data_IF_016701406105
#
_entry.id   IF_016701406105
#
_cell.length_a   1.000
_cell.length_b   1.000
_cell.length_c   1.000
_cell.angle_alpha   90.00
_cell.angle_beta   90.00
_cell.angle_gamma   90.00
#
_symmetry.space_group_name_H-M   'P 1'
#
loop_
_entity.id
_entity.type
_entity.pdbx_description
1 polymer ?
#
# COMPACT_ATOMS: atom_id res chain seq x y z
N UNK A 1 17.99 -27.29 1.79
CA UNK A 1 18.70 -26.98 2.71
C UNK A 1 17.96 -25.54 3.03
N UNK A 2 17.38 -24.86 3.46
CA UNK A 2 17.28 -23.77 4.03
C UNK A 2 18.40 -22.44 3.50
N UNK A 3 18.97 -21.41 2.98
CA UNK A 3 19.58 -21.05 2.79
C UNK A 3 19.19 -19.00 3.30
N UNK A 4 20.42 -18.70 3.72
CA UNK A 4 20.33 -16.80 4.38
C UNK A 4 20.43 -16.18 2.80
N UNK A 5 19.82 -15.33 3.13
CA UNK A 5 19.42 -14.23 1.91
C UNK A 5 20.46 -12.76 2.59
N UNK A 6 20.98 -12.19 1.47
CA UNK A 6 20.84 -10.43 2.47
C UNK A 6 20.00 -9.68 0.74
N UNK A 7 20.13 -8.74 0.92
CA UNK A 7 19.41 -7.64 0.24
C UNK A 7 19.19 -8.10 -1.78
N UNK A 8 20.30 -8.72 -2.05
CA UNK A 8 20.72 -8.42 -3.15
C UNK A 8 19.96 -10.46 -3.83
N UNK A 9 20.84 -10.98 -2.68
CA UNK A 9 20.03 -12.49 -3.00
C UNK A 9 18.39 -12.20 -2.73
N UNK A 10 17.78 -11.81 -2.23
CA UNK A 10 16.31 -11.25 -2.09
C UNK A 10 15.60 -10.92 -3.46
N UNK A 11 16.13 -10.06 -3.76
CA UNK A 11 15.40 -9.46 -5.01
C UNK A 11 15.90 -10.54 -6.45
N UNK A 12 16.96 -10.87 -6.31
CA UNK A 12 17.19 -12.05 -7.33
C UNK A 12 16.51 -13.31 -7.28
N UNK A 13 16.42 -14.35 -6.19
CA UNK A 13 15.26 -14.95 -5.99
C UNK A 13 14.31 -14.50 -6.07
N UNK A 14 13.25 -13.50 -5.72
CA UNK A 14 12.23 -12.97 -5.79
C UNK A 14 11.55 -13.51 -7.68
N UNK A 15 12.49 -12.82 -8.25
CA UNK A 15 12.36 -12.30 -9.28
C UNK A 15 12.20 -13.96 -10.14
N UNK A 16 13.34 -14.63 -9.56
CA UNK A 16 13.68 -16.49 -10.59
C UNK A 16 12.47 -17.02 -9.40
N UNK A 17 11.57 -17.59 -8.54
CA UNK A 17 10.53 -17.57 -7.81
C UNK A 17 9.10 -17.30 -8.75
N UNK A 18 9.35 -15.90 -9.07
CA UNK A 18 7.84 -15.43 -10.23
C UNK A 18 8.07 -15.96 -11.91
N UNK A 19 9.51 -16.03 -11.98
CA UNK A 19 9.77 -16.29 -13.29
C UNK A 19 9.65 -17.73 -13.64
N UNK A 20 10.04 -18.59 -12.30
CA UNK A 20 9.64 -20.13 -12.97
C UNK A 20 8.03 -20.88 -11.79
N UNK A 21 7.54 -20.20 -11.54
CA UNK A 21 6.11 -20.29 -11.29
C UNK A 21 5.14 -21.28 -11.93
N UNK A 22 4.55 -21.72 -12.06
CA UNK A 22 3.77 -22.66 -12.87
C UNK A 22 2.44 -22.97 -12.74
N UNK A 23 2.47 -23.33 -11.31
CA UNK A 23 1.15 -23.85 -10.61
C UNK A 23 0.08 -22.73 -10.43
N UNK A 24 1.18 -21.99 -8.95
CA UNK A 24 0.54 -21.33 -7.91
C UNK A 24 1.54 -19.78 -7.71
N UNK A 25 1.25 -19.01 -7.83
CA UNK A 25 2.21 -17.43 -6.71
C UNK A 25 1.81 -17.37 -6.16
N UNK A 26 2.11 -17.11 -4.58
CA UNK A 26 1.69 -16.98 -3.72
C UNK A 26 2.16 -15.54 -2.97
N UNK A 27 1.56 -14.15 -2.42
CA UNK A 27 2.51 -13.47 -2.91
C UNK A 27 2.21 -12.40 -0.99
N UNK A 28 2.60 -12.58 -0.21
CA UNK A 28 2.32 -12.01 0.89
C UNK A 28 3.35 -10.66 1.50
N UNK A 29 2.76 -9.23 1.39
CA UNK A 29 3.45 -8.47 1.91
C UNK A 29 2.45 -7.58 2.53
N UNK A 30 3.10 -6.60 3.24
CA UNK A 30 1.88 -5.65 4.17
C UNK A 30 1.47 -4.18 3.35
N UNK A 31 2.51 -4.03 2.31
CA UNK A 31 3.11 -2.86 1.43
C UNK A 31 3.45 -3.25 0.20
N UNK A 32 2.31 -2.45 -0.71
CA UNK A 32 2.43 -2.95 -1.76
C UNK A 32 3.04 -1.66 -2.96
N UNK A 33 4.12 -1.58 -3.41
CA UNK A 33 4.48 -1.36 -4.78
C UNK A 33 5.20 -1.54 -5.53
N UNK A 34 4.74 -2.07 -6.35
CA UNK A 34 5.79 -2.43 -7.60
C UNK A 34 6.61 -1.88 -8.24
N UNK A 35 7.85 -2.48 -8.35
CA UNK A 35 8.59 -1.90 -9.77
C UNK A 35 8.96 -2.37 -10.93
N UNK A 36 8.92 -1.99 -11.73
CA UNK A 36 8.81 -2.25 -13.40
C UNK A 36 8.88 -3.65 -13.63
N UNK A 37 10.36 -3.91 -13.12
CA UNK A 37 10.52 -5.32 -13.41
C UNK A 37 9.57 -6.20 -12.78
N UNK A 38 9.11 -6.22 -11.02
CA UNK A 38 8.46 -6.75 -10.60
C UNK A 38 6.70 -6.94 -11.53
N UNK A 39 6.09 -5.92 -12.04
CA UNK A 39 5.07 -5.64 -12.68
C UNK A 39 5.09 -6.30 -14.24
N UNK A 40 6.41 -6.30 -14.94
CA UNK A 40 6.73 -7.24 -16.34
C UNK A 40 6.55 -8.62 -15.78
N UNK A 41 6.83 -9.07 -14.75
CA UNK A 41 6.97 -10.37 -14.41
C UNK A 41 5.66 -10.75 -14.19
N UNK A 42 4.58 -10.56 -13.30
CA UNK A 42 3.66 -10.67 -12.51
C UNK A 42 2.24 -10.75 -13.99
N UNK A 43 2.57 -9.39 -14.72
CA UNK A 43 1.81 -9.48 -16.43
C UNK A 43 2.15 -10.47 -16.87
N UNK A 44 3.47 -10.83 -17.53
CA UNK A 44 3.56 -12.43 -18.53
C UNK A 44 3.14 -13.43 -17.54
N UNK A 45 3.56 -13.83 -16.37
CA UNK A 45 2.48 -14.80 -15.93
C UNK A 45 0.99 -14.83 -15.61
N UNK A 46 0.19 -13.46 -15.34
CA UNK A 46 -1.09 -13.35 -15.87
C UNK A 46 -1.31 -13.92 -17.14
N UNK A 47 -0.89 -13.25 -18.05
CA UNK A 47 -0.93 -13.96 -19.51
C UNK A 47 -0.79 -15.22 -19.59
N UNK A 48 -0.51 -15.62 -18.84
CA UNK A 48 -0.11 -17.37 -18.86
C UNK A 48 -0.81 -18.04 -18.04
N UNK A 49 -2.13 -17.79 -17.95
CA UNK A 49 -3.71 -18.14 -17.12
C UNK A 49 -3.04 -18.66 -15.30
N UNK A 50 -1.63 -18.07 -15.19
CA UNK A 50 -1.08 -18.51 -14.07
C UNK A 50 -1.75 -17.81 -12.34
N UNK A 51 -2.68 -18.64 -11.98
CA UNK A 51 -3.33 -17.81 -10.56
C UNK A 51 -2.20 -17.26 -9.44
N UNK A 52 -2.43 -16.09 -9.21
CA UNK A 52 -1.52 -14.95 -8.52
C UNK A 52 -2.78 -14.47 -7.88
N UNK A 53 -2.03 -14.96 -6.14
CA UNK A 53 -2.82 -14.43 -4.92
C UNK A 53 -1.71 -13.32 -4.26
N UNK A 54 -2.49 -12.41 -4.27
CA UNK A 54 -1.40 -11.40 -2.96
C UNK A 54 -2.43 -11.19 -2.17
N UNK A 55 -1.52 -11.09 -1.28
CA UNK A 55 -2.04 -10.44 0.56
C UNK A 55 -1.38 -9.47 0.94
N UNK A 56 -2.05 -8.28 1.14
CA UNK A 56 -1.76 -6.98 1.90
C UNK A 56 -2.56 -6.43 3.09
N UNK A 57 -2.12 -5.53 3.64
CA UNK A 57 -2.66 -5.07 4.95
C UNK A 57 -2.95 -3.55 4.96
N UNK A 58 -2.17 -2.84 4.22
CA UNK A 58 -2.61 -0.92 3.93
C UNK A 58 -3.69 -0.75 3.39
N UNK A 59 -4.83 -0.36 4.28
CA UNK A 59 -6.03 0.28 3.64
C UNK A 59 -5.67 1.79 2.22
N UNK A 60 -4.74 2.14 2.45
CA UNK A 60 -4.42 3.17 1.51
C UNK A 60 -3.24 2.53 0.52
N UNK A 61 -4.26 1.54 -0.07
CA UNK A 61 -3.12 1.10 -1.32
C UNK A 61 -3.01 2.11 -2.54
N UNK A 62 -1.91 2.47 -2.67
CA UNK A 62 -1.78 3.45 -3.83
C UNK A 62 -2.86 3.42 -5.26
N UNK A 63 -3.76 4.63 -5.44
CA UNK A 63 -4.43 4.46 -6.68
C UNK A 63 -3.80 3.65 -7.99
N UNK A 64 -2.79 4.09 -8.17
CA UNK A 64 -1.88 3.51 -9.16
C UNK A 64 -1.60 1.98 -9.49
N UNK A 65 -1.61 1.72 -8.12
CA UNK A 65 -0.99 0.14 -7.94
C UNK A 65 -2.42 -0.71 -8.12
N UNK A 66 -3.70 -0.09 -7.06
CA UNK A 66 -4.73 -0.42 -7.37
C UNK A 66 -5.24 -0.73 -8.67
N UNK A 67 -5.31 0.33 -9.50
CA UNK A 67 -5.75 0.24 -10.80
C UNK A 67 -4.86 -0.62 -11.71
N UNK A 68 -3.52 -0.94 -11.81
CA UNK A 68 -2.83 -2.25 -12.07
C UNK A 68 -2.92 -3.01 -11.97
N UNK A 69 -3.53 -3.40 -10.45
CA UNK A 69 -3.71 -4.95 -10.06
C UNK A 69 -5.45 -5.05 -10.85
N UNK A 70 -6.43 -4.41 -11.20
CA UNK A 70 -7.70 -4.74 -11.32
C UNK A 70 -7.39 -4.95 -12.49
N UNK A 71 -6.62 -4.54 -13.33
CA UNK A 71 -6.39 -4.68 -14.77
C UNK A 71 -5.55 -6.03 -15.23
N UNK A 72 -5.34 -6.51 -14.15
CA UNK A 72 -4.55 -8.38 -14.42
C UNK A 72 -6.24 -9.10 -14.74
N UNK A 73 -6.25 -10.48 -15.35
CA UNK A 73 -6.93 -10.96 -15.09
C UNK A 73 -7.21 -11.97 -13.99
N UNK A 74 -6.02 -12.91 -14.30
CA UNK A 74 -5.33 -13.58 -13.15
C UNK A 74 -4.60 -13.15 -11.39
N UNK A 75 -4.80 -12.07 -11.51
CA UNK A 75 -4.20 -11.88 -10.21
C UNK A 75 -5.35 -11.19 -9.39
N UNK A 76 -5.58 -11.71 -8.01
CA UNK A 76 -6.41 -11.60 -7.00
C UNK A 76 -5.72 -10.87 -5.79
N UNK A 77 -5.79 -9.65 -5.64
CA UNK A 77 -5.57 -9.52 -3.93
C UNK A 77 -6.36 -8.79 -2.96
N UNK A 78 -5.72 -9.67 -1.83
CA UNK A 78 -6.75 -9.45 -1.06
C UNK A 78 -6.34 -8.80 0.08
N UNK A 79 -7.11 -8.55 1.17
CA UNK A 79 -6.73 -7.22 2.25
C UNK A 79 -6.74 -8.41 3.22
N UNK A 80 -5.79 -8.37 4.39
CA UNK A 80 -5.46 -9.09 5.73
C UNK A 80 -5.19 -7.82 6.72
N UNK A 81 -5.90 -7.62 7.82
CA UNK A 81 -5.81 -6.64 8.77
C UNK A 81 -4.59 -7.17 9.74
N UNK A 82 -4.13 -6.13 10.31
CA UNK A 82 -2.92 -6.84 10.75
C UNK A 82 -1.23 -7.11 10.17
N UNK A 83 -1.44 -7.72 8.79
CA UNK A 83 -0.53 -8.36 8.12
C UNK A 83 1.03 -7.50 8.48
N UNK A 84 1.67 -8.21 8.78
CA UNK A 84 3.32 -8.03 8.57
C UNK A 84 4.42 -9.38 8.32
N UNK A 85 3.73 -9.91 8.18
CA UNK A 85 5.06 -11.24 7.49
C UNK A 85 4.86 -11.05 5.84
N UNK A 86 6.06 -10.87 5.64
CA UNK A 86 6.40 -11.04 3.93
C UNK A 86 7.00 -12.68 3.93
N UNK A 87 6.03 -13.35 3.14
CA UNK A 87 6.27 -14.56 2.40
C UNK A 87 6.16 -14.33 1.21
N UNK A 88 6.81 -14.97 -0.08
CA UNK A 88 6.63 -14.91 -1.33
C UNK A 88 7.17 -16.81 -1.81
N UNK A 89 5.48 -17.12 -2.40
CA UNK A 89 6.56 -18.56 -2.33
C UNK A 89 5.46 -18.90 -3.75
N UNK A 90 6.07 -19.83 -5.01
CA UNK A 90 5.20 -20.99 -5.28
C UNK A 90 5.50 -22.52 -5.15
N UNK A 91 4.85 -23.44 -5.83
CA UNK A 91 5.33 -24.48 -5.89
C UNK A 91 5.83 -25.75 -5.11
N UNK A 92 7.44 -25.00 -5.41
CA UNK A 92 8.75 -25.46 -5.50
C UNK A 92 9.28 -24.75 -4.28
N UNK A 93 9.13 -23.40 -4.43
CA UNK A 93 10.23 -22.83 -3.25
C UNK A 93 9.32 -21.35 -2.85
N UNK A 94 10.06 -20.83 -1.42
CA UNK A 94 9.66 -19.99 -0.66
C UNK A 94 10.70 -19.51 -0.30
N UNK A 95 10.46 -18.21 0.27
CA UNK A 95 11.16 -16.87 0.65
C UNK A 95 10.46 -16.27 1.40
N UNK A 96 10.78 -16.11 2.99
CA UNK A 96 10.53 -15.67 4.27
C UNK A 96 11.44 -14.16 4.62
N UNK A 97 11.22 -13.02 4.63
CA UNK A 97 11.88 -12.10 3.95
C UNK A 97 11.03 -10.65 5.34
N UNK A 98 12.23 -10.11 5.55
CA UNK A 98 12.18 -8.42 6.09
C UNK A 98 11.98 -7.12 4.68
N UNK A 99 12.00 -7.80 3.89
CA UNK A 99 11.49 -7.21 2.42
C UNK A 99 9.99 -7.24 2.03
N UNK A 100 9.65 -5.67 2.01
CA UNK A 100 8.46 -5.84 1.16
C UNK A 100 8.31 -5.88 0.07
N UNK A 101 7.19 -5.99 -0.81
CA UNK A 101 6.95 -5.71 -2.55
C UNK A 101 7.31 -4.11 -2.50
N UNK A 102 7.74 -3.75 -2.09
CA UNK A 102 8.07 -2.20 -2.41
C UNK A 102 9.05 -1.71 -2.62
N UNK A 103 8.93 -0.69 -3.62
CA UNK A 103 10.05 -0.43 -4.41
C UNK A 103 11.17 0.02 -3.93
N UNK A 104 10.68 1.04 -3.03
CA UNK A 104 11.97 2.03 -1.93
C UNK A 104 12.82 0.62 -1.19
N UNK A 105 12.30 -0.31 -0.40
CA UNK A 105 12.62 -1.36 0.43
C UNK A 105 13.80 -2.25 -0.72
N UNK A 106 13.16 -2.83 -1.94
CA UNK A 106 14.39 -3.27 -2.61
C UNK A 106 15.74 -2.85 -3.07
N UNK A 107 15.37 -1.16 -3.13
CA UNK A 107 16.65 -0.67 -3.66
C UNK A 107 17.85 -0.08 -2.62
N UNK A 108 16.76 0.59 -1.63
CA UNK A 108 17.51 1.64 -0.17
C UNK A 108 17.85 0.53 0.79
N UNK A 109 17.26 -0.70 1.43
CA UNK A 109 16.80 -0.89 2.69
C UNK A 109 18.40 -2.20 2.86
N UNK A 110 18.46 -2.65 3.94
CA UNK A 110 19.25 -3.38 4.50
C UNK A 110 18.20 -4.48 4.65
N UNK A 111 18.01 -5.88 3.97
CA UNK A 111 17.16 -6.75 4.09
C UNK A 111 17.91 -7.73 4.34
N UNK A 112 17.11 -8.94 5.08
CA UNK A 112 17.15 -10.28 5.56
C UNK A 112 16.87 -11.61 5.36
N UNK A 113 16.38 -12.36 4.85
CA UNK A 113 15.70 -13.25 4.82
C UNK A 113 16.24 -14.88 4.97
N UNK A 114 15.53 -16.01 4.24
CA UNK A 114 15.93 -17.50 4.03
C UNK A 114 14.86 -17.98 2.86
N UNK A 115 15.42 -18.96 1.77
CA UNK A 115 15.03 -19.53 1.13
C UNK A 115 15.22 -20.99 1.21
N UNK A 116 13.99 -21.77 1.18
CA UNK A 116 14.00 -23.15 1.12
C UNK A 116 13.29 -23.72 0.10
N UNK A 117 13.45 -25.02 -0.19
CA UNK A 117 13.03 -25.57 -1.48
C UNK A 117 12.11 -26.64 -0.83
N UNK A 118 10.98 -26.88 -1.61
CA UNK A 118 9.88 -28.49 -1.40
C UNK A 118 10.71 -29.68 -1.02
N UNK A 119 11.43 -29.61 -1.89
CA UNK A 119 12.44 -30.87 -2.09
C UNK A 119 13.22 -31.46 -1.41
N UNK A 120 14.04 -29.96 -0.52
CA UNK A 120 14.78 -30.15 0.03
C UNK A 120 14.78 -30.15 1.61
N UNK A 121 13.73 -29.35 2.62
CA UNK A 121 13.00 -28.62 3.28
C UNK A 121 11.68 -28.79 3.18
N UNK A 122 11.39 -30.31 3.00
CA UNK A 122 9.49 -30.72 3.03
C UNK A 122 8.58 -30.22 3.68
N UNK A 123 9.36 -30.40 5.52
CA UNK A 123 8.72 -29.90 6.42
C UNK A 123 8.40 -28.40 6.51
N UNK A 124 9.55 -27.57 6.55
CA UNK A 124 9.58 -26.11 6.86
C UNK A 124 8.42 -25.59 5.36
N UNK A 125 8.74 -26.15 4.25
CA UNK A 125 8.25 -25.81 3.10
C UNK A 125 6.28 -26.21 3.97
N UNK A 126 6.31 -27.28 3.73
CA UNK A 126 4.67 -27.08 4.23
C UNK A 126 4.30 -26.71 5.10
N UNK A 127 4.80 -26.53 6.50
CA UNK A 127 4.89 -25.19 7.53
C UNK A 127 4.41 -23.74 6.97
N UNK A 128 5.14 -23.35 5.98
CA UNK A 128 5.07 -22.27 5.95
C UNK A 128 3.60 -22.14 4.97
N UNK A 129 3.83 -22.68 3.90
CA UNK A 129 2.51 -23.23 2.86
C UNK A 129 1.58 -22.66 3.64
N UNK A 130 0.93 -24.38 4.34
CA UNK A 130 0.01 -23.84 5.25
C UNK A 130 -0.11 -22.48 5.53
N UNK A 131 0.58 -22.14 6.55
CA UNK A 131 0.35 -20.37 7.72
C UNK A 131 0.06 -19.35 6.30
N UNK A 132 0.73 -19.39 5.20
CA UNK A 132 0.41 -18.52 3.64
C UNK A 132 -0.92 -18.61 3.34
N UNK A 133 -1.13 -20.09 3.42
CA UNK A 133 -2.74 -20.39 2.94
C UNK A 133 -3.60 -20.32 3.99
N UNK A 134 -3.36 -20.40 5.41
CA UNK A 134 -4.25 -19.45 6.43
C UNK A 134 -4.28 -18.20 6.15
N UNK A 135 -3.50 -17.28 5.80
CA UNK A 135 -3.18 -15.77 5.67
C UNK A 135 -4.10 -15.30 4.62
N UNK A 136 -3.95 -16.35 3.23
CA UNK A 136 -4.84 -16.56 2.38
C UNK A 136 -6.35 -16.27 2.47
N UNK A 137 -6.72 -17.39 3.39
CA UNK A 137 -8.15 -17.67 3.50
C UNK A 137 -9.37 -16.64 4.27
N UNK A 138 -8.48 -16.07 5.69
CA UNK A 138 -8.66 -15.33 6.35
C UNK A 138 -9.13 -13.82 5.73
N UNK A 139 -8.17 -13.78 4.48
CA UNK A 139 -8.15 -12.34 3.72
C UNK A 139 -9.16 -12.45 3.10
N UNK A 140 -9.90 -10.51 2.95
CA UNK A 140 -11.24 -10.42 2.73
C UNK A 140 -10.72 -10.40 1.31
N UNK A 141 -11.55 -10.67 -0.30
CA UNK A 141 -11.20 -10.52 -1.25
C UNK A 141 -11.84 -8.89 -1.71
N UNK A 142 -10.81 -8.01 -1.80
CA UNK A 142 -10.95 -6.70 -2.26
C UNK A 142 -11.38 -6.95 -3.50
N UNK A 143 -12.38 -6.89 -3.86
CA UNK A 143 -12.71 -6.59 -5.03
C UNK A 143 -12.29 -4.98 -5.51
N UNK A 144 -11.10 -4.95 -6.00
CA UNK A 144 -10.72 -3.84 -6.37
C UNK A 144 -11.37 -3.41 -7.72
N UNK A 145 -13.09 -2.95 -6.94
CA UNK A 145 -13.90 -2.57 -7.72
C UNK A 145 -13.32 -0.89 -7.76
N UNK A 146 -13.18 0.00 -8.91
CA UNK A 146 -12.53 1.34 -8.54
C UNK A 146 -13.38 1.95 -7.96
N UNK A 147 -13.08 2.45 -6.62
CA UNK A 147 -13.88 3.00 -6.01
C UNK A 147 -14.55 4.08 -7.11
N UNK A 148 -16.07 4.22 -6.03
CA UNK A 148 -16.80 5.23 -7.20
C UNK A 148 -15.88 6.53 -6.95
N UNK A 149 -16.00 7.28 -8.18
CA UNK A 149 -14.54 8.33 -8.48
C UNK A 149 -15.27 9.25 -7.16
N UNK A 150 -14.37 8.80 -5.60
CA UNK A 150 -14.29 9.35 -4.52
C UNK A 150 -13.64 10.20 -4.63
N UNK A 151 -14.26 11.74 -4.78
CA UNK A 151 -13.37 13.13 -5.25
C UNK A 151 -12.63 12.70 -3.35
N UNK A 152 -12.08 11.86 -3.40
CA UNK A 152 -10.31 11.77 -2.52
C UNK A 152 -9.50 12.07 -2.99
N UNK A 153 -9.47 14.01 -3.47
CA UNK A 153 -8.40 14.47 -3.32
C UNK A 153 -7.72 14.35 -1.92
N UNK A 154 -6.64 13.45 -2.01
CA UNK A 154 -5.84 13.22 -1.09
C UNK A 154 -5.63 14.94 -0.17
N UNK A 155 -6.53 15.20 0.95
CA UNK A 155 -6.65 16.09 1.91
C UNK A 155 -5.34 17.10 2.13
N UNK A 156 -5.71 17.87 2.08
CA UNK A 156 -4.26 18.98 2.32
C UNK A 156 -4.15 19.32 3.72
N UNK A 157 -3.24 19.31 4.33
CA UNK A 157 -2.80 19.85 6.17
C UNK A 157 -2.82 21.39 5.32
N UNK A 158 -3.47 22.12 6.50
CA UNK A 158 -3.56 23.69 6.44
C UNK A 158 -2.33 24.31 5.82
N UNK A 159 -0.78 23.66 5.97
CA UNK A 159 0.11 24.08 5.47
C UNK A 159 0.20 24.35 3.63
N UNK A 160 0.06 22.57 3.36
CA UNK A 160 -0.24 22.64 2.13
C UNK A 160 -1.05 23.10 1.09
N UNK A 161 -2.37 23.10 2.13
CA UNK A 161 -3.35 24.44 1.47
C UNK A 161 -2.94 25.74 1.22
N UNK A 162 -2.18 26.40 1.83
CA UNK A 162 -1.67 27.54 1.83
C UNK A 162 -0.85 27.73 1.15
N UNK A 163 0.19 27.27 0.91
CA UNK A 163 1.21 26.70 -0.12
C UNK A 163 0.07 26.62 -1.68
N UNK A 164 -0.84 25.91 -1.72
CA UNK A 164 -1.64 25.65 -3.18
C UNK A 164 -2.21 26.79 -3.77
N UNK A 165 -2.18 28.31 -2.56
CA UNK A 165 -2.88 29.37 -2.55
C UNK A 165 -2.22 30.35 -2.47
N UNK A 166 -0.91 30.41 -2.68
CA UNK A 166 0.81 31.04 -2.90
C UNK A 166 0.34 32.20 -1.07
N UNK A 167 -0.15 31.47 -0.22
CA UNK A 167 -0.33 32.17 0.77
C UNK A 167 0.63 31.25 2.33
N UNK A 168 1.26 32.21 2.92
CA UNK A 168 1.18 31.63 4.46
C UNK A 168 0.67 30.73 5.08
N UNK A 169 0.98 29.83 5.80
CA UNK A 169 0.05 29.18 6.63
C UNK A 169 -0.47 30.36 7.70
N UNK A 170 0.03 31.38 8.33
CA UNK A 170 -0.48 31.99 8.94
C UNK A 170 -1.84 32.77 8.22
N UNK A 171 -1.54 33.04 7.28
CA UNK A 171 -2.69 33.93 6.51
C UNK A 171 -3.86 33.19 5.95
N UNK A 172 -3.79 31.67 5.85
CA UNK A 172 -4.43 30.90 5.59
C UNK A 172 -5.56 30.02 6.86
N UNK A 173 -4.65 30.56 8.13
CA UNK A 173 -5.51 30.19 9.63
C UNK A 173 -6.25 31.48 9.62
N UNK A 174 -6.09 32.64 9.29
CA UNK A 174 -6.77 34.19 9.09
C UNK A 174 -7.91 33.73 8.83
N UNK A 175 -7.60 33.42 7.09
CA UNK A 175 -8.67 33.29 6.00
C UNK A 175 -9.82 31.98 6.90
N UNK A 176 -9.24 31.37 7.30
CA UNK A 176 -10.39 29.98 7.56
C UNK A 176 -10.98 30.41 8.93
N UNK A 177 -10.80 31.03 9.37
CA UNK A 177 -11.22 31.61 10.51
C UNK A 177 -12.06 32.70 10.12
N UNK A 178 -11.77 33.65 9.24
CA UNK A 178 -12.19 34.88 9.06
C UNK A 178 -13.98 34.25 7.89
N UNK A 179 -14.23 33.13 7.14
CA UNK A 179 -15.09 32.08 6.71
C UNK A 179 -15.57 31.62 7.50
N UNK A 180 -15.34 31.50 8.95
CA UNK A 180 -16.21 30.13 9.98
C UNK A 180 -15.91 28.65 9.76
N UNK A 181 -14.49 28.62 9.00
CA UNK A 181 -14.55 27.18 8.69
C UNK A 181 -13.43 26.73 10.10
N UNK A 182 -12.80 27.39 10.93
CA UNK A 182 -12.44 27.15 12.31
C UNK A 182 -12.86 28.23 12.89
N UNK A 183 -12.61 28.34 14.21
CA UNK A 183 -12.85 28.70 15.42
C UNK A 183 -11.74 28.91 16.14
N UNK A 184 -11.69 30.21 17.31
CA UNK A 184 -10.77 29.97 18.37
C UNK A 184 -11.27 29.63 19.43
N UNK A 185 -10.92 28.59 20.17
CA UNK A 185 -11.34 28.33 21.74
C UNK A 185 -10.25 28.14 22.81
N UNK A 186 -10.44 28.76 23.72
CA UNK A 186 -9.01 28.37 24.86
C UNK A 186 -8.02 28.49 24.14
N UNK A 187 -7.16 29.34 23.80
CA UNK A 187 -6.14 29.49 22.71
C UNK A 187 -5.65 28.50 21.40
N UNK A 188 -6.68 27.57 21.62
CA UNK A 188 -6.60 26.78 19.87
C UNK A 188 -7.60 26.88 19.34
N UNK A 189 -6.60 26.12 17.85
CA UNK A 189 -7.84 26.36 16.83
C UNK A 189 -8.76 25.16 17.21
N UNK A 190 -10.41 25.51 16.74
CA UNK A 190 -11.23 24.35 16.48
C UNK A 190 -11.84 24.31 15.14
N UNK A 191 -12.28 22.92 15.09
CA UNK A 191 -12.91 22.88 13.45
C UNK A 191 -14.44 23.14 13.89
N UNK A 192 -14.91 23.70 13.50
CA UNK A 192 -16.45 24.31 13.17
C UNK A 192 -17.42 23.07 12.41
N UNK A 193 -18.57 22.93 12.40
CA UNK A 193 -19.73 21.97 11.65
C UNK A 193 -19.82 22.68 10.62
N UNK A 194 -19.62 23.97 10.08
CA UNK A 194 -19.28 24.27 8.57
C UNK A 194 -17.96 24.14 8.02
N UNK A 195 -16.94 23.86 8.69
CA UNK A 195 -15.60 23.43 8.04
C UNK A 195 -15.55 22.09 7.93
N UNK A 196 -16.25 21.07 8.61
CA UNK A 196 -16.46 19.40 8.61
C UNK A 196 -17.47 19.43 7.01
N UNK A 197 -18.86 20.50 6.78
CA UNK A 197 -19.94 20.30 5.88
C UNK A 197 -19.15 21.02 4.43
N UNK A 198 -18.64 22.24 4.53
CA UNK A 198 -18.21 22.76 3.49
C UNK A 198 -17.20 23.00 3.17
N UNK A 199 -15.89 22.88 4.10
CA UNK A 199 -14.83 22.34 3.75
C UNK A 199 -13.71 21.12 3.57
N UNK A 200 -15.06 20.59 3.59
CA UNK A 200 -14.22 19.20 3.85
C UNK A 200 -13.36 18.85 4.89
N UNK A 201 -13.19 19.63 6.07
CA UNK A 201 -12.63 19.55 7.30
C UNK A 201 -12.19 18.30 7.93
N UNK A 202 -11.15 17.89 8.23
CA UNK A 202 -11.09 16.81 9.59
C UNK A 202 -10.09 17.33 10.35
N UNK A 203 -9.73 17.39 11.81
CA UNK A 203 -8.82 17.33 13.06
C UNK A 203 -8.45 16.17 13.55
N UNK A 204 -7.25 16.23 13.53
CA UNK A 204 -6.45 15.33 14.03
C UNK A 204 -5.29 15.49 15.06
N UNK A 205 -5.54 14.72 15.65
CA UNK A 205 -4.22 14.83 16.88
C UNK A 205 -2.84 14.03 16.22
N UNK A 206 -1.92 15.17 16.03
CA UNK A 206 -0.17 14.24 16.10
C UNK A 206 0.75 14.42 16.84
N UNK A 207 1.91 14.15 16.83
CA UNK A 207 2.92 14.04 17.41
C UNK A 207 3.28 15.45 18.05
N UNK A 208 2.88 16.58 17.05
CA UNK A 208 3.46 18.26 17.55
C UNK A 208 2.23 18.65 17.46
N UNK A 209 1.32 17.97 18.27
CA UNK A 209 -0.45 18.58 18.57
C UNK A 209 -1.51 18.81 17.59
N UNK A 210 -2.43 19.24 17.83
CA UNK A 210 -3.51 19.57 16.87
C UNK A 210 -3.51 20.10 15.14
N UNK A 211 -3.97 19.52 14.01
CA UNK A 211 -3.74 19.85 12.37
C UNK A 211 -4.97 19.60 11.74
N UNK A 212 -5.06 20.04 10.49
CA UNK A 212 -6.45 19.93 10.00
C UNK A 212 -5.81 19.74 8.60
N UNK A 213 -6.98 19.01 8.04
CA UNK A 213 -7.02 18.58 6.84
C UNK A 213 -8.33 18.69 5.92
N UNK A 214 -7.80 19.34 4.63
CA UNK A 214 -8.69 19.75 3.88
C UNK A 214 -8.74 19.30 2.44
N UNK A 215 -10.52 19.24 1.91
CA UNK A 215 -10.52 18.86 0.71
C UNK A 215 -9.57 19.95 -0.20
N UNK A 216 -8.87 19.43 -1.34
CA UNK A 216 -8.25 19.82 -2.12
C UNK A 216 -9.23 20.96 -3.04
N UNK A 217 -8.64 22.10 -3.59
CA UNK A 217 -9.90 22.80 -4.08
C UNK A 217 -9.87 22.25 -5.79
N UNK A 218 -10.58 21.70 -5.91
CA UNK A 218 -10.80 21.68 -7.88
C UNK A 218 -9.88 22.56 -8.63
N UNK A 219 -9.21 22.66 -9.63
CA UNK A 219 -8.73 23.47 -10.51
C UNK A 219 -9.89 23.96 -11.28
N UNK A 220 -9.46 24.97 -11.36
CA UNK A 220 -10.32 25.72 -12.07
C UNK A 220 -10.24 25.84 -13.47
N UNK A 221 -10.85 24.64 -13.98
CA UNK A 221 -10.98 24.41 -15.58
C UNK A 221 -10.81 25.83 -16.67
N UNK A 222 -9.49 26.10 -17.43
CA UNK A 222 -9.11 27.25 -17.78
C UNK A 222 -10.54 27.27 -19.40
N UNK A 223 -11.31 28.25 -18.98
CA UNK A 223 -12.45 28.40 -19.68
C UNK A 223 -11.86 29.29 -21.53
#
# INVERSE_FOLDING_TARGET
>A
MANFLNTSKINFLLEELIHTAKEELLLISPYLKFNDRIRELLRDKSGQELKINIVYSKKDLNAAEAKWLAEQRHITARFCKNLHAKCYLNENHCIITSMNLYDFSQVNNNEMGVTFAKTQDTILYRDAYEEARRLLRISEEHTLVQPPPQCAYPKLTTAKLAKHFGKSSKEMFDLLLKHGYLEKSKGSYQLTDKGRRQGGGEQRNGRYGTYFLWNRPKAKQPG
#
